data_IF_776546603427
#
_entry.id   IF_776546603427
#
_cell.length_a   1.000
_cell.length_b   1.000
_cell.length_c   1.000
_cell.angle_alpha   90.00
_cell.angle_beta   90.00
_cell.angle_gamma   90.00
#
_symmetry.space_group_name_H-M   'P 1'
#
loop_
_entity.id
_entity.type
_entity.pdbx_description
1 polymer ?
#
# COMPACT_ATOMS: atom_id res chain seq x y z
N UNK A 1 11.57 -16.36 -1.29
CA UNK A 1 11.94 -15.01 -1.92
C UNK A 1 10.72 -14.37 -0.68
N UNK A 2 9.92 -14.43 -0.45
CA UNK A 2 8.69 -14.04 0.32
C UNK A 2 9.02 -14.09 1.74
N UNK A 3 9.41 -15.34 1.75
CA UNK A 3 9.64 -16.12 3.22
C UNK A 3 10.88 -15.66 3.56
N UNK A 4 11.40 -15.24 2.81
CA UNK A 4 13.09 -14.50 3.25
C UNK A 4 13.17 -13.29 3.56
N UNK A 5 12.33 -12.62 2.77
CA UNK A 5 11.74 -11.08 3.45
C UNK A 5 11.06 -11.24 5.18
N UNK A 6 10.51 -11.81 5.10
CA UNK A 6 9.55 -12.29 6.58
C UNK A 6 10.97 -12.61 7.68
N UNK A 7 12.01 -13.29 7.38
CA UNK A 7 12.92 -13.74 8.10
C UNK A 7 13.65 -12.78 8.13
N UNK A 8 13.59 -11.95 7.41
CA UNK A 8 14.86 -10.70 7.45
C UNK A 8 14.32 -9.67 8.47
N UNK A 9 12.82 -9.28 8.50
CA UNK A 9 12.07 -8.71 8.92
C UNK A 9 12.15 -9.32 10.91
N UNK A 10 12.44 -10.54 11.27
CA UNK A 10 12.36 -10.94 12.23
C UNK A 10 10.85 -11.81 12.52
N UNK A 11 10.13 -11.77 11.19
CA UNK A 11 8.87 -11.92 11.51
C UNK A 11 8.68 -13.92 10.98
N UNK A 12 8.05 -14.16 11.76
CA UNK A 12 7.64 -15.76 11.22
C UNK A 12 6.59 -16.09 10.53
N UNK A 13 6.60 -17.03 9.37
CA UNK A 13 5.71 -16.90 8.48
C UNK A 13 4.70 -18.01 8.63
N UNK A 14 4.03 -17.64 9.37
CA UNK A 14 2.35 -17.84 9.96
C UNK A 14 1.46 -18.59 8.65
N UNK A 15 1.19 -19.38 8.79
CA UNK A 15 0.31 -20.18 7.85
C UNK A 15 -0.94 -19.27 7.83
N UNK A 16 -1.67 -18.62 6.75
CA UNK A 16 -2.99 -17.87 6.70
C UNK A 16 -4.08 -18.57 7.72
N UNK A 17 -4.63 -20.06 7.79
CA UNK A 17 -5.22 -20.27 8.64
C UNK A 17 -4.87 -20.37 10.05
N UNK A 18 -3.65 -20.15 11.02
CA UNK A 18 -3.22 -19.38 11.98
C UNK A 18 -3.38 -18.08 12.17
N UNK A 19 -4.01 -17.34 11.49
CA UNK A 19 -4.19 -15.95 11.43
C UNK A 19 -5.29 -15.72 12.25
N UNK A 20 -6.06 -16.10 12.47
CA UNK A 20 -7.58 -16.43 13.47
C UNK A 20 -7.29 -16.37 14.56
N UNK A 21 -5.86 -17.15 14.81
CA UNK A 21 -5.59 -17.36 16.53
C UNK A 21 -4.53 -16.15 17.34
N UNK A 22 -4.31 -15.34 16.30
CA UNK A 22 -3.62 -14.29 16.40
C UNK A 22 -4.87 -13.07 17.55
N UNK A 23 -3.93 -12.51 19.13
CA UNK A 23 -4.52 -11.24 19.23
C UNK A 23 -4.73 -10.31 17.97
N UNK A 24 -5.85 -9.32 18.00
CA UNK A 24 -6.32 -8.39 17.27
C UNK A 24 -5.48 -7.54 17.09
N UNK A 25 -4.55 -7.13 17.56
CA UNK A 25 -3.37 -5.81 17.41
C UNK A 25 -2.19 -6.61 16.77
N UNK A 26 -1.97 -7.72 17.38
CA UNK A 26 -1.14 -8.57 16.58
C UNK A 26 -1.36 -8.62 15.07
N UNK A 27 -2.65 -9.26 14.78
CA UNK A 27 -2.99 -9.80 13.64
C UNK A 27 -2.50 -8.18 12.36
N UNK A 28 -2.99 -7.35 13.11
CA UNK A 28 -3.25 -6.14 12.45
C UNK A 28 -1.72 -5.50 11.95
N UNK A 29 -0.79 -5.29 12.68
CA UNK A 29 0.37 -4.93 12.76
C UNK A 29 0.93 -6.46 11.96
N UNK A 30 0.91 -7.40 12.11
CA UNK A 30 1.38 -8.59 11.07
C UNK A 30 1.05 -8.11 9.30
N UNK A 31 -0.10 -7.97 9.38
CA UNK A 31 -0.86 -7.36 8.28
C UNK A 31 -0.67 -6.23 7.49
N UNK A 32 -0.32 -5.57 8.37
CA UNK A 32 0.37 -4.08 7.82
C UNK A 32 1.91 -4.50 7.08
N UNK A 33 2.83 -5.17 7.94
CA UNK A 33 4.23 -5.46 7.61
C UNK A 33 3.81 -6.39 5.97
N UNK A 34 2.50 -7.46 6.14
CA UNK A 34 2.83 -8.12 5.11
C UNK A 34 2.46 -7.27 4.12
N UNK A 35 1.59 -6.10 3.59
CA UNK A 35 1.36 -5.09 2.90
C UNK A 35 2.15 -4.46 2.32
N UNK A 36 3.64 -3.66 3.28
CA UNK A 36 4.57 -2.82 2.98
C UNK A 36 5.14 -4.25 2.30
N UNK A 37 5.33 -4.90 2.41
CA UNK A 37 6.55 -6.21 1.95
C UNK A 37 5.73 -6.75 0.28
N UNK A 38 4.60 -6.84 0.05
CA UNK A 38 4.27 -6.75 -1.32
C UNK A 38 4.40 -5.79 -1.55
N UNK A 39 4.24 -4.76 -1.50
CA UNK A 39 4.76 -2.91 -2.08
C UNK A 39 6.00 -2.63 -2.61
N UNK A 40 6.54 -3.39 -1.57
CA UNK A 40 8.36 -2.89 -2.08
C UNK A 40 8.25 -4.14 -3.14
N UNK A 41 8.08 -5.47 -3.05
CA UNK A 41 8.44 -6.46 -4.41
C UNK A 41 7.80 -5.83 -5.32
N UNK A 42 6.59 -5.18 -5.65
CA UNK A 42 6.54 -4.85 -6.72
C UNK A 42 7.21 -3.46 -7.47
N UNK A 43 7.71 -2.99 -6.74
CA UNK A 43 8.00 -2.00 -6.56
C UNK A 43 9.61 -2.49 -7.38
N UNK A 44 10.60 -3.24 -6.91
CA UNK A 44 11.58 -3.69 -7.05
C UNK A 44 11.43 -4.66 -8.66
N UNK A 45 10.46 -5.46 -8.96
CA UNK A 45 9.66 -6.07 -10.48
C UNK A 45 9.42 -4.95 -11.41
N UNK A 46 9.03 -3.59 -10.71
CA UNK A 46 8.26 -2.93 -11.90
C UNK A 46 9.48 -1.82 -12.08
N UNK A 47 9.85 -1.35 -10.91
CA UNK A 47 10.95 -0.11 -11.02
C UNK A 47 9.68 1.26 -11.09
N UNK A 48 8.21 1.07 -11.07
CA UNK A 48 7.72 2.33 -11.35
C UNK A 48 7.30 2.66 -10.19
N UNK A 49 7.92 3.96 -9.55
CA UNK A 49 7.68 4.82 -8.25
C UNK A 49 7.53 6.00 -9.27
N UNK A 50 6.32 7.02 -8.70
CA UNK A 50 6.31 7.72 -8.51
C UNK A 50 7.19 8.87 -7.93
N UNK A 51 7.38 10.18 -9.45
CA UNK A 51 8.77 11.21 -9.15
C UNK A 51 8.39 12.01 -7.45
N UNK A 52 7.65 11.82 -7.30
CA UNK A 52 7.06 13.18 -5.50
C UNK A 52 7.77 11.83 -4.57
N UNK A 53 7.57 10.39 -4.28
CA UNK A 53 7.93 9.12 -3.86
C UNK A 53 9.64 9.26 -4.25
N UNK A 54 9.84 9.34 -5.63
CA UNK A 54 11.40 9.20 -5.47
C UNK A 54 11.91 10.25 -5.43
N UNK A 55 11.75 11.58 -4.87
CA UNK A 55 12.22 12.61 -4.68
C UNK A 55 12.25 12.30 -3.00
N UNK A 56 11.13 12.57 -2.31
CA UNK A 56 11.22 12.94 -1.31
C UNK A 56 10.81 11.66 0.01
N UNK A 57 10.73 10.43 -0.91
CA UNK A 57 10.95 8.93 -0.17
C UNK A 57 9.87 8.79 0.33
N UNK A 58 9.67 7.48 0.67
CA UNK A 58 8.02 6.81 0.96
C UNK A 58 7.58 6.84 1.97
N UNK A 59 7.09 8.02 2.46
CA UNK A 59 6.38 8.09 3.72
C UNK A 59 4.75 8.32 3.70
N UNK A 60 3.48 8.43 4.59
CA UNK A 60 2.41 8.12 4.27
C UNK A 60 1.82 9.58 3.94
N UNK A 61 2.80 10.91 4.51
CA UNK A 61 2.49 12.39 4.06
C UNK A 61 2.52 12.10 2.43
N UNK A 62 3.88 11.95 2.21
CA UNK A 62 4.35 12.25 0.18
C UNK A 62 3.27 11.83 -0.16
N UNK A 63 2.84 10.38 0.23
CA UNK A 63 1.69 9.08 -0.59
C UNK A 63 1.06 10.09 -0.63
N UNK A 64 -0.09 10.25 0.18
CA UNK A 64 -1.15 11.46 0.26
C UNK A 64 -1.37 12.68 -0.67
N UNK A 65 0.14 13.34 -0.66
CA UNK A 65 0.54 14.27 -1.44
C UNK A 65 0.56 14.12 -2.76
N UNK A 66 1.31 12.88 -2.75
CA UNK A 66 1.21 12.24 -4.93
C UNK A 66 -0.48 11.77 -5.11
N UNK A 67 -1.52 11.00 -4.41
CA UNK A 67 -2.57 10.71 -4.18
C UNK A 67 -3.44 11.81 -5.04
N UNK A 68 -3.40 12.84 -3.70
CA UNK A 68 -3.90 14.21 -4.30
C UNK A 68 -3.53 15.13 -5.64
N UNK A 69 -2.70 14.91 -5.89
CA UNK A 69 -1.76 15.65 -7.09
C UNK A 69 -2.18 14.50 -8.63
N UNK A 70 -2.51 13.09 -8.17
CA UNK A 70 -3.02 12.24 -9.05
C UNK A 70 -4.94 12.90 -9.43
N UNK A 71 -5.67 12.58 -8.04
CA UNK A 71 -6.95 13.46 -8.34
C UNK A 71 -7.20 14.51 -9.02
N UNK A 72 -6.26 15.71 -8.82
CA UNK A 72 -6.23 17.12 -9.49
C UNK A 72 -5.74 17.34 -10.78
N UNK A 73 -5.13 16.11 -11.73
CA UNK A 73 -4.73 15.69 -12.25
C UNK A 73 -5.79 14.79 -13.01
N UNK A 74 -7.23 14.56 -13.08
CA UNK A 74 -7.55 13.61 -13.16
C UNK A 74 -7.57 12.25 -13.87
N UNK A 75 -6.71 11.62 -12.64
CA UNK A 75 -6.06 10.50 -13.10
C UNK A 75 -6.73 9.71 -12.24
N UNK A 76 -7.16 8.40 -12.90
CA UNK A 76 -8.47 7.45 -12.01
C UNK A 76 -7.25 6.21 -11.60
N UNK A 77 -8.19 5.33 -10.61
CA UNK A 77 -7.14 4.20 -10.08
C UNK A 77 -6.91 3.27 -10.93
N UNK A 78 -7.73 2.99 -12.89
CA UNK A 78 -6.82 2.58 -13.54
C UNK A 78 -5.52 2.74 -14.51
N UNK A 79 -5.48 4.11 -14.31
CA UNK A 79 -4.22 4.77 -14.65
C UNK A 79 -3.10 4.37 -13.61
N UNK A 80 -3.03 4.46 -12.14
CA UNK A 80 -2.47 3.73 -11.33
C UNK A 80 -2.48 2.84 -11.34
N UNK A 81 -3.15 2.10 -11.99
CA UNK A 81 -3.03 0.25 -11.98
C UNK A 81 -1.83 -0.23 -12.93
N UNK A 82 -1.85 0.93 -14.40
CA UNK A 82 -1.06 0.51 -15.10
C UNK A 82 0.58 1.08 -15.13
N UNK A 83 0.63 2.40 -14.60
CA UNK A 83 1.31 2.86 -14.30
C UNK A 83 2.40 2.49 -13.00
N UNK A 84 1.44 2.71 -11.76
CA UNK A 84 2.16 2.71 -10.82
C UNK A 84 1.56 1.57 -9.73
N UNK A 85 1.75 -0.14 -10.36
CA UNK A 85 0.73 -0.90 -9.61
C UNK A 85 1.26 -0.95 -8.16
N UNK A 86 2.31 -1.18 -7.56
CA UNK A 86 2.81 -0.58 -6.27
C UNK A 86 1.83 0.29 -5.43
N UNK A 87 1.21 1.27 -5.85
CA UNK A 87 0.71 2.11 -5.45
C UNK A 87 -1.15 2.21 -5.71
N UNK A 88 -1.53 1.37 -6.45
CA UNK A 88 -2.65 1.11 -7.01
C UNK A 88 -4.00 1.14 -5.83
N UNK A 89 -3.45 -0.06 -4.55
CA UNK A 89 -4.88 -0.51 -3.51
C UNK A 89 -4.90 0.89 -2.69
N UNK A 90 -3.31 1.24 -2.53
CA UNK A 90 -3.80 2.79 -1.81
C UNK A 90 -4.11 3.59 -2.22
N UNK A 91 -4.46 4.11 -3.44
CA UNK A 91 -4.90 5.23 -4.29
C UNK A 91 -6.37 4.90 -4.44
N UNK A 92 -6.41 3.43 -5.00
CA UNK A 92 -8.19 3.25 -5.18
C UNK A 92 -9.54 3.62 -3.86
N UNK A 93 -8.52 3.30 -2.58
CA UNK A 93 -9.13 3.05 -1.17
C UNK A 93 -9.27 4.86 -1.03
N UNK A 94 -8.15 5.38 -1.12
CA UNK A 94 -8.45 7.25 -1.31
C UNK A 94 -8.83 7.99 -2.27
N UNK A 95 -9.34 7.09 -3.41
CA UNK A 95 -10.24 7.65 -4.34
C UNK A 95 -11.61 7.19 -3.77
N UNK A 96 -11.74 6.38 -3.65
CA UNK A 96 -13.51 5.93 -3.19
C UNK A 96 -13.61 6.80 -2.14
N UNK A 97 -12.89 6.95 -1.34
CA UNK A 97 -13.36 7.40 0.11
C UNK A 97 -13.66 9.53 -0.15
N UNK A 98 -12.42 9.94 -1.46
CA UNK A 98 -12.36 11.02 -1.68
C UNK A 98 -13.99 11.37 -2.51
N UNK A 99 -14.08 10.20 -3.62
CA UNK A 99 -15.18 10.89 -4.40
C UNK A 99 -16.75 10.13 -4.02
N UNK A 100 -16.90 9.63 -3.03
CA UNK A 100 -17.94 9.41 -2.07
C UNK A 100 -18.33 10.16 -1.32
N UNK A 101 -19.28 11.30 -1.88
CA UNK A 101 -20.06 12.54 -0.91
C UNK A 101 -20.31 11.50 0.30
N UNK A 102 -20.02 12.38 1.47
CA UNK A 102 -20.04 12.04 2.60
C UNK A 102 -19.27 10.91 3.54
N UNK A 103 -18.69 10.46 3.16
CA UNK A 103 -17.74 9.53 3.54
C UNK A 103 -16.99 9.78 5.16
N UNK A 104 -16.57 11.15 5.46
CA UNK A 104 -16.02 11.32 6.75
C UNK A 104 -16.75 10.48 8.21
N UNK A 105 -17.47 10.37 7.82
CA UNK A 105 -18.23 9.45 9.11
C UNK A 105 -19.28 8.12 9.11
N UNK A 106 -19.26 7.54 7.51
CA UNK A 106 -20.27 6.71 7.98
C UNK A 106 -19.90 5.32 8.27
#
# INVERSE_FOLDING_TARGET
MFDDLLKAKGLQVIPFAQLGDLEPKVRTAYLKVLVELEREKIIEITNKVPSMIQKWGDTKSVRLAQYNKWIFSSKDPEYVLEKYPAFFKGYEEFFNNRMTRGYKYA
#
